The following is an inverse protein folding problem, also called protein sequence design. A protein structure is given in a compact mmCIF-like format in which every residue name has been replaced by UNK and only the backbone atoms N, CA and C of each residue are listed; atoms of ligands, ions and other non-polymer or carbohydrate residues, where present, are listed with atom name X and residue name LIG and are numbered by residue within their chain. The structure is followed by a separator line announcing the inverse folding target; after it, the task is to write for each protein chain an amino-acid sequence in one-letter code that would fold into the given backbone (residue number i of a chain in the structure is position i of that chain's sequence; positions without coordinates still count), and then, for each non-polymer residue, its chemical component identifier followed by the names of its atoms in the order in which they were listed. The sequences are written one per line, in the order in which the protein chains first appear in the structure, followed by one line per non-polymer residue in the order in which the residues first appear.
data_IF_252205636711
#
_entry.id   IF_252205636711
#
_cell.length_a   1.000
_cell.length_b   1.000
_cell.length_c   1.000
_cell.angle_alpha   90.00
_cell.angle_beta   90.00
_cell.angle_gamma   90.00
#
_symmetry.space_group_name_H-M   'P 1'
#
loop_
_entity.id
_entity.type
_entity.pdbx_description
1 polymer ?
#
# COMPACT_ATOMS: atom_id res chain seq x y z
N UNK A 1 -7.98 -59.29 0.81
CA UNK A 1 -9.19 -57.89 1.26
C UNK A 1 -10.24 -58.22 0.73
N UNK A 2 -11.44 -58.40 0.75
CA UNK A 2 -12.55 -58.16 -0.06
C UNK A 2 -12.86 -56.96 -0.73
N UNK A 3 -13.04 -56.52 -1.68
CA UNK A 3 -13.24 -55.54 -2.29
C UNK A 3 -14.89 -54.87 -1.67
N UNK A 4 -15.45 -55.67 -1.11
CA UNK A 4 -16.10 -55.34 0.02
C UNK A 4 -15.74 -54.27 0.99
N UNK A 5 -14.73 -54.83 1.63
CA UNK A 5 -13.95 -53.75 2.78
C UNK A 5 -13.57 -52.53 2.73
N UNK A 6 -13.26 -52.34 1.04
CA UNK A 6 -12.76 -51.34 0.71
C UNK A 6 -13.49 -49.87 0.23
N UNK A 7 -14.71 -50.57 -0.30
CA UNK A 7 -15.99 -49.33 -0.44
C UNK A 7 -16.71 -49.16 0.38
N UNK A 8 -16.73 -47.98 1.23
CA UNK A 8 -17.03 -47.63 2.40
C UNK A 8 -18.73 -46.74 1.94
N UNK A 9 -18.60 -46.20 0.90
CA UNK A 9 -19.36 -44.98 0.42
C UNK A 9 -21.13 -46.17 0.66
N UNK A 10 -22.18 -45.24 1.56
CA UNK A 10 -23.03 -45.61 1.20
C UNK A 10 -24.21 -45.78 -0.01
N UNK A 11 -23.80 -44.65 -1.02
CA UNK A 11 -23.95 -45.16 -2.40
C UNK A 11 -23.51 -46.04 -3.15
N UNK A 12 -22.81 -46.64 -3.03
CA UNK A 12 -21.53 -47.81 -4.14
C UNK A 12 -21.80 -49.02 -3.69
N UNK A 13 -22.26 -48.85 -2.15
CA UNK A 13 -22.51 -50.14 -1.63
C UNK A 13 -24.08 -51.24 -2.74
N UNK A 14 -24.88 -50.61 -2.60
CA UNK A 14 -26.21 -51.08 -3.80
C UNK A 14 -25.44 -51.54 -4.94
N UNK A 15 -24.47 -50.81 -5.67
CA UNK A 15 -24.06 -51.28 -6.64
C UNK A 15 -22.71 -52.19 -6.77
N UNK A 16 -22.19 -52.21 -5.54
CA UNK A 16 -21.03 -53.35 -5.31
C UNK A 16 -22.03 -54.81 -5.12
N UNK A 17 -23.33 -54.94 -4.22
CA UNK A 17 -23.71 -56.04 -3.87
C UNK A 17 -24.44 -56.78 -4.87
N UNK A 18 -25.52 -56.05 -5.79
CA UNK A 18 -26.07 -56.09 -7.12
C UNK A 18 -25.03 -56.61 -8.23
N UNK A 19 -23.33 -55.90 -8.34
CA UNK A 19 -22.36 -56.36 -8.80
C UNK A 19 -22.03 -58.13 -8.64
N UNK A 20 -21.96 -58.34 -7.38
CA UNK A 20 -21.62 -59.67 -6.93
C UNK A 20 -22.65 -60.56 -7.14
N UNK A 21 -24.10 -59.99 -7.02
CA UNK A 21 -25.00 -60.89 -6.86
C UNK A 21 -25.43 -61.26 -8.67
N UNK A 22 -25.27 -60.30 -9.25
CA UNK A 22 -25.18 -60.49 -10.87
C UNK A 22 -24.28 -61.64 -11.50
N UNK A 23 -23.08 -61.79 -10.93
CA UNK A 23 -22.07 -62.33 -11.19
C UNK A 23 -22.44 -63.91 -10.59
N UNK A 24 -23.05 -63.80 -9.48
CA UNK A 24 -23.21 -65.49 -8.80
C UNK A 24 -24.24 -65.79 -9.66
N UNK A 25 -25.62 -65.20 -10.11
CA UNK A 25 -26.33 -65.53 -11.00
C UNK A 25 -25.84 -66.37 -12.50
N UNK A 26 -25.01 -65.36 -12.85
CA UNK A 26 -24.32 -65.88 -14.21
C UNK A 26 -23.47 -67.06 -14.15
N UNK A 27 -22.98 -66.71 -12.97
CA UNK A 27 -22.54 -68.71 -12.70
C UNK A 27 -22.93 -69.49 -13.01
N UNK A 28 -23.70 -69.71 -12.14
CA UNK A 28 -24.98 -70.33 -12.03
C UNK A 28 -26.01 -70.86 -13.27
N UNK A 29 -25.91 -69.49 -13.91
CA UNK A 29 -26.71 -70.10 -15.87
C UNK A 29 -25.38 -70.36 -16.23
N UNK A 30 -24.44 -70.11 -16.27
CA UNK A 30 -23.09 -71.06 -17.15
C UNK A 30 -23.06 -72.57 -17.01
N UNK A 31 -23.09 -73.09 -15.42
CA UNK A 31 -22.85 -74.49 -14.84
C UNK A 31 -24.24 -74.94 -15.20
N UNK A 32 -25.19 -74.69 -15.61
CA UNK A 32 -26.54 -75.07 -16.16
C UNK A 32 -26.84 -75.43 -17.40
N UNK A 33 -25.58 -74.18 -18.45
CA UNK A 33 -25.12 -74.40 -19.84
C UNK A 33 -24.04 -75.30 -20.13
N UNK A 34 -23.62 -76.10 -19.25
CA UNK A 34 -22.37 -76.83 -19.30
C UNK A 34 -22.41 -77.94 -19.89
N UNK A 35 -22.31 -78.03 -21.39
CA UNK A 35 -22.19 -79.45 -22.30
C UNK A 35 -21.67 -80.70 -21.06
N UNK A 36 -20.75 -80.64 -20.55
CA UNK A 36 -20.26 -81.77 -19.80
C UNK A 36 -20.99 -82.38 -18.75
N UNK A 37 -21.96 -81.57 -18.37
CA UNK A 37 -22.95 -82.23 -16.93
C UNK A 37 -23.13 -83.40 -17.60
N UNK A 38 -24.27 -84.34 -16.14
CA UNK A 38 -24.75 -85.56 -16.72
C UNK A 38 -26.16 -85.01 -17.27
N UNK A 39 -26.44 -85.86 -17.89
CA UNK A 39 -27.87 -85.55 -18.87
C UNK A 39 -28.70 -85.83 -17.70
N UNK A 40 -29.88 -84.83 -17.01
CA UNK A 40 -30.86 -84.60 -16.79
C UNK A 40 -32.07 -84.13 -18.01
N UNK A 41 -32.90 -84.52 -17.59
CA UNK A 41 -34.01 -84.42 -18.34
C UNK A 41 -34.41 -82.67 -19.39
N UNK A 42 -33.71 -83.32 -20.48
CA UNK A 42 -33.23 -81.78 -21.40
C UNK A 42 -34.70 -80.74 -21.39
N UNK A 43 -35.72 -80.90 -21.13
CA UNK A 43 -36.68 -80.07 -20.92
C UNK A 43 -37.00 -79.80 -19.63
N UNK A 44 -36.18 -80.19 -18.28
CA UNK A 44 -36.30 -79.52 -17.03
C UNK A 44 -35.16 -78.40 -16.83
N UNK A 45 -33.94 -79.40 -17.80
CA UNK A 45 -32.69 -78.10 -17.75
C UNK A 45 -32.90 -76.89 -18.43
N UNK A 46 -33.43 -76.94 -19.58
CA UNK A 46 -34.15 -75.75 -20.40
C UNK A 46 -34.90 -74.99 -19.90
N UNK A 47 -36.12 -75.08 -18.99
CA UNK A 47 -37.17 -74.41 -18.08
C UNK A 47 -35.92 -73.68 -17.17
N UNK A 48 -35.05 -74.46 -16.85
CA UNK A 48 -34.21 -73.89 -15.13
C UNK A 48 -33.54 -73.10 -15.81
N UNK A 49 -32.97 -72.84 -17.17
CA UNK A 49 -31.85 -72.04 -17.85
C UNK A 49 -32.73 -70.73 -18.12
N UNK A 50 -34.07 -70.90 -18.64
CA UNK A 50 -35.13 -69.62 -19.20
C UNK A 50 -35.12 -69.01 -17.84
N UNK A 51 -35.73 -69.28 -16.90
CA UNK A 51 -35.67 -68.81 -15.71
C UNK A 51 -34.61 -68.36 -15.06
N UNK A 52 -33.27 -68.69 -14.99
CA UNK A 52 -32.10 -68.56 -14.74
C UNK A 52 -31.77 -66.88 -15.27
N UNK A 53 -32.10 -67.26 -16.97
CA UNK A 53 -32.08 -66.03 -17.58
C UNK A 53 -32.46 -64.61 -17.71
N UNK A 54 -33.89 -65.03 -17.35
CA UNK A 54 -35.06 -63.68 -16.57
C UNK A 54 -34.37 -63.04 -15.42
N UNK A 55 -33.70 -63.95 -14.55
CA UNK A 55 -33.04 -63.27 -13.05
C UNK A 55 -32.00 -62.52 -13.44
N UNK A 56 -31.60 -63.07 -14.61
CA UNK A 56 -29.54 -62.46 -15.15
C UNK A 56 -30.02 -61.21 -15.43
N UNK A 57 -31.12 -60.76 -16.75
CA UNK A 57 -31.35 -59.95 -17.28
C UNK A 57 -31.88 -58.76 -16.28
N UNK A 58 -33.07 -59.49 -15.13
CA UNK A 58 -33.54 -58.13 -14.13
C UNK A 58 -32.15 -57.52 -13.65
N UNK A 59 -31.05 -58.37 -13.06
CA UNK A 59 -29.98 -58.23 -12.24
C UNK A 59 -29.31 -56.76 -12.96
N UNK A 60 -29.20 -57.62 -14.32
CA UNK A 60 -28.54 -56.96 -15.12
C UNK A 60 -29.11 -55.42 -15.47
N UNK A 61 -30.05 -55.46 -15.69
CA UNK A 61 -31.30 -54.11 -16.37
C UNK A 61 -30.65 -53.04 -14.72
N UNK A 62 -31.01 -53.50 -13.61
CA UNK A 62 -30.67 -52.85 -12.17
C UNK A 62 -29.18 -52.18 -12.15
N UNK A 63 -28.05 -53.41 -12.42
CA UNK A 63 -26.86 -52.78 -12.23
C UNK A 63 -26.71 -51.79 -13.31
N UNK A 64 -27.31 -51.29 -14.40
CA UNK A 64 -27.54 -50.69 -15.54
C UNK A 64 -27.52 -49.12 -15.05
N UNK A 65 -28.87 -49.52 -14.36
CA UNK A 65 -29.51 -48.17 -13.89
C UNK A 65 -28.59 -47.82 -12.83
N UNK A 66 -27.95 -48.12 -11.99
CA UNK A 66 -27.19 -47.54 -10.53
C UNK A 66 -25.83 -47.35 -11.20
N UNK A 67 -25.09 -47.45 -11.74
CA UNK A 67 -24.24 -47.33 -12.58
C UNK A 67 -24.34 -46.31 -13.45
N UNK A 68 -25.10 -45.94 -13.77
CA UNK A 68 -25.86 -44.19 -14.56
C UNK A 68 -26.28 -43.73 -13.41
N UNK A 69 -26.47 -43.94 -12.27
CA UNK A 69 -26.94 -42.74 -11.18
C UNK A 69 -25.41 -42.54 -10.69
N UNK A 70 -24.96 -43.49 -10.69
CA UNK A 70 -23.07 -43.01 -9.43
C UNK A 70 -22.05 -42.07 -10.60
N UNK A 71 -22.51 -42.01 -12.24
CA UNK A 71 -22.07 -41.03 -13.20
C UNK A 71 -23.02 -40.22 -13.41
N UNK A 72 -24.10 -39.85 -12.67
CA UNK A 72 -25.08 -38.67 -12.55
C UNK A 72 -24.48 -38.02 -11.12
N UNK A 73 -24.15 -38.68 -10.04
CA UNK A 73 -23.76 -38.06 -8.84
C UNK A 73 -22.62 -37.58 -9.10
N UNK A 74 -21.52 -38.18 -9.81
CA UNK A 74 -19.94 -37.63 -9.76
C UNK A 74 -20.02 -36.70 -11.01
N UNK A 75 -21.18 -36.63 -11.92
CA UNK A 75 -21.08 -35.16 -12.60
C UNK A 75 -21.56 -34.26 -11.41
N UNK A 76 -22.61 -34.01 -10.50
CA UNK A 76 -23.04 -33.41 -9.82
C UNK A 76 -22.13 -32.80 -8.95
N UNK A 77 -21.30 -33.78 -8.22
CA UNK A 77 -20.50 -33.40 -7.06
C UNK A 77 -19.47 -32.28 -8.03
N UNK A 78 -18.97 -33.07 -9.14
CA UNK A 78 -17.91 -31.86 -10.11
C UNK A 78 -18.50 -30.64 -9.93
N UNK A 79 -20.03 -30.46 -10.96
CA UNK A 79 -20.39 -29.53 -10.76
C UNK A 79 -20.56 -28.55 -9.73
N UNK A 80 -20.53 -28.99 -8.45
CA UNK A 80 -20.99 -28.26 -7.27
C UNK A 80 -19.66 -27.97 -6.49
N UNK A 81 -18.70 -28.71 -6.77
CA UNK A 81 -17.00 -28.27 -6.58
C UNK A 81 -16.21 -27.11 -7.36
N UNK A 82 -17.06 -26.92 -8.98
CA UNK A 82 -16.81 -26.50 -9.76
C UNK A 82 -17.30 -24.70 -9.38
N UNK A 83 -18.59 -24.83 -8.95
CA UNK A 83 -19.31 -23.93 -9.34
C UNK A 83 -18.52 -22.89 -7.79
N UNK A 84 -18.00 -23.64 -5.90
CA UNK A 84 -17.80 -23.40 -5.13
C UNK A 84 -16.29 -22.70 -5.42
N UNK A 85 -15.56 -23.65 -6.55
CA UNK A 85 -14.33 -22.48 -6.59
C UNK A 85 -14.14 -21.69 -7.17
N UNK A 86 -15.65 -21.87 -8.02
CA UNK A 86 -15.66 -20.07 -8.71
C UNK A 86 -15.85 -19.41 -7.83
N UNK A 87 -16.40 -19.31 -7.06
CA UNK A 87 -17.06 -18.33 -5.97
C UNK A 87 -15.74 -18.09 -5.10
N UNK A 88 -15.10 -19.01 -4.62
CA UNK A 88 -13.74 -18.08 -3.80
C UNK A 88 -12.95 -18.02 -4.97
N UNK A 89 -12.71 -18.24 -6.11
CA UNK A 89 -11.91 -17.07 -7.25
C UNK A 89 -12.30 -15.73 -7.24
N UNK A 90 -13.98 -15.79 -7.15
CA UNK A 90 -14.40 -14.42 -7.48
C UNK A 90 -13.81 -13.58 -6.03
N UNK A 91 -14.29 -14.40 -4.64
CA UNK A 91 -13.66 -13.59 -3.83
C UNK A 91 -12.58 -13.28 -3.40
N UNK A 92 -11.66 -14.13 -3.98
CA UNK A 92 -10.33 -13.80 -3.76
C UNK A 92 -10.08 -12.86 -4.79
N UNK A 93 -10.01 -12.34 -5.61
CA UNK A 93 -10.22 -10.99 -6.55
C UNK A 93 -10.91 -9.84 -5.91
N UNK A 94 -11.90 -9.85 -5.57
CA UNK A 94 -12.59 -9.19 -4.46
C UNK A 94 -11.13 -8.54 -3.22
N UNK A 95 -10.42 -9.35 -2.74
CA UNK A 95 -9.63 -9.16 -1.74
C UNK A 95 -8.48 -8.75 -2.15
N UNK A 96 -8.02 -9.22 -3.54
CA UNK A 96 -6.73 -8.66 -4.00
C UNK A 96 -7.11 -6.78 -4.15
N UNK A 97 -8.23 -6.65 -4.50
CA UNK A 97 -8.84 -5.42 -5.05
C UNK A 97 -8.66 -4.17 -3.99
N UNK A 98 -9.03 -4.44 -3.01
CA UNK A 98 -9.12 -4.53 -1.58
C UNK A 98 -8.11 -3.80 -0.97
N UNK A 99 -6.99 -4.70 -1.06
CA UNK A 99 -5.63 -4.89 -0.71
C UNK A 99 -4.88 -3.73 -1.23
N UNK A 100 -5.54 -3.63 -2.67
CA UNK A 100 -4.57 -2.41 -3.24
C UNK A 100 -5.07 -1.26 -3.01
N UNK A 101 -6.55 -1.07 -2.91
CA UNK A 101 -7.07 0.05 -2.08
C UNK A 101 -6.32 0.37 -1.04
N UNK A 102 -6.07 -0.46 -0.09
CA UNK A 102 -5.74 -0.19 1.43
C UNK A 102 -4.35 0.46 1.15
N UNK A 103 -2.81 -0.42 -0.07
CA UNK A 103 -1.93 0.11 0.17
C UNK A 103 -1.89 1.68 -0.24
N UNK A 104 -2.58 1.60 -1.76
CA UNK A 104 -2.70 3.04 -2.39
C UNK A 104 -3.04 4.18 -1.30
N UNK A 105 -4.17 3.97 -0.40
CA UNK A 105 -4.41 4.87 0.44
C UNK A 105 -3.66 5.58 1.54
N UNK A 106 -3.04 4.24 2.46
CA UNK A 106 -1.73 4.10 2.98
C UNK A 106 -1.06 5.13 2.41
N UNK A 107 -0.15 4.86 1.51
CA UNK A 107 0.93 5.92 0.61
C UNK A 107 0.39 7.14 0.71
N UNK A 108 -0.60 7.39 0.21
CA UNK A 108 -1.57 8.62 0.23
C UNK A 108 -1.49 9.51 1.15
N UNK A 109 -1.99 8.55 2.79
CA UNK A 109 -1.85 9.14 4.32
C UNK A 109 -0.30 9.70 4.23
N UNK A 110 0.40 8.53 3.87
CA UNK A 110 2.13 8.96 4.26
C UNK A 110 2.98 9.86 3.95
N UNK A 111 2.41 10.22 2.28
CA UNK A 111 2.59 11.18 1.55
C UNK A 111 2.01 12.28 2.77
N UNK A 112 0.78 12.40 2.75
CA UNK A 112 0.51 13.82 3.15
C UNK A 112 1.18 13.72 4.80
N UNK A 113 1.41 13.03 5.44
CA UNK A 113 1.76 13.60 6.37
C UNK A 113 3.87 13.60 6.79
N UNK A 114 3.75 12.95 5.63
CA UNK A 114 5.47 13.47 4.80
C UNK A 114 5.61 14.88 4.67
N UNK A 115 4.57 15.53 4.33
CA UNK A 115 4.44 16.71 3.78
C UNK A 115 5.66 17.69 4.93
N UNK A 116 6.65 18.14 4.10
CA UNK A 116 7.59 18.96 5.19
C UNK A 116 7.04 20.33 5.02
N UNK A 117 6.43 20.81 6.48
CA UNK A 117 5.52 21.97 6.90
C UNK A 117 6.84 23.01 6.91
N UNK A 118 7.17 24.00 6.50
CA UNK A 118 7.92 24.94 6.41
C UNK A 118 8.25 25.58 7.85
N UNK A 119 6.63 26.09 8.34
CA UNK A 119 6.63 26.31 9.44
C UNK A 119 7.34 25.79 11.22
N UNK A 120 7.38 24.17 10.41
CA UNK A 120 8.06 23.94 11.93
C UNK A 120 9.44 23.66 11.90
N UNK A 121 10.28 24.39 11.02
CA UNK A 121 11.70 24.79 10.74
C UNK A 121 11.80 26.23 11.61
N UNK A 122 10.68 26.95 11.06
CA UNK A 122 10.93 28.84 11.74
C UNK A 122 11.76 28.69 13.01
N UNK A 123 12.65 29.36 13.21
CA UNK A 123 13.46 29.87 14.73
C UNK A 123 11.96 30.73 15.52
N UNK A 124 11.66 30.34 16.25
CA UNK A 124 10.72 30.93 16.76
C UNK A 124 11.25 30.73 18.40
N UNK A 125 10.53 31.77 19.19
CA UNK A 125 11.01 32.18 20.66
C UNK A 125 9.83 30.96 21.46
N UNK A 126 10.77 30.35 22.40
CA UNK A 126 10.23 29.19 23.09
C UNK A 126 8.39 29.83 23.34
N UNK A 127 7.88 28.89 23.70
CA UNK A 127 6.36 28.97 24.07
C UNK A 127 6.19 29.91 25.23
N UNK A 128 7.11 29.54 26.36
CA UNK A 128 7.16 30.32 27.75
C UNK A 128 6.98 31.57 27.70
N UNK A 129 8.13 31.99 26.75
CA UNK A 129 8.66 33.63 26.34
C UNK A 129 7.58 34.12 25.43
N UNK A 130 7.32 33.64 24.86
CA UNK A 130 6.02 34.28 23.63
C UNK A 130 4.75 34.64 25.47
N UNK A 131 4.23 33.28 25.44
CA UNK A 131 3.21 33.61 26.48
C UNK A 131 3.34 34.64 27.75
N UNK A 132 5.09 34.53 28.19
CA UNK A 132 5.11 35.82 28.96
C UNK A 132 4.79 37.21 28.41
N UNK A 133 5.16 37.86 27.08
CA UNK A 133 4.86 38.62 26.33
C UNK A 133 3.52 38.83 25.92
N UNK A 134 2.91 37.84 25.60
CA UNK A 134 1.52 37.30 25.44
C UNK A 134 0.49 37.01 26.01
N UNK A 135 0.20 37.56 27.10
CA UNK A 135 -0.40 36.42 28.46
C UNK A 135 -2.04 35.84 27.91
N UNK A 136 -2.64 37.36 26.84
CA UNK A 136 -4.06 36.86 25.97
C UNK A 136 -3.91 35.51 25.22
N UNK A 137 -2.73 34.89 25.24
CA UNK A 137 -3.02 33.60 24.50
C UNK A 137 -2.65 32.08 25.33
N UNK A 138 -2.83 32.40 26.48
CA UNK A 138 -2.70 31.41 27.22
C UNK A 138 -3.45 30.30 27.61
N UNK A 139 -5.29 31.03 27.16
CA UNK A 139 -6.06 30.08 26.79
C UNK A 139 -6.56 29.62 25.20
N UNK A 140 -5.61 29.78 24.54
CA UNK A 140 -5.38 29.69 22.56
C UNK A 140 -5.50 27.87 22.30
N UNK A 141 -5.67 27.84 21.57
CA UNK A 141 -5.51 26.60 20.77
C UNK A 141 -4.42 26.25 20.25
N UNK A 142 -3.54 25.31 20.87
CA UNK A 142 -2.10 24.91 19.54
C UNK A 142 -1.87 25.55 18.48
N UNK A 143 -2.97 25.40 17.81
CA UNK A 143 -3.10 25.46 16.17
C UNK A 143 -2.85 27.42 16.22
N UNK A 144 -4.23 27.96 16.81
CA UNK A 144 -4.00 29.61 16.96
C UNK A 144 -2.65 29.90 17.90
N UNK A 145 -2.09 29.66 18.55
CA UNK A 145 -1.05 29.79 19.45
C UNK A 145 0.31 29.86 18.34
N UNK A 146 0.26 28.39 17.40
CA UNK A 146 1.21 28.42 16.21
C UNK A 146 0.92 29.98 15.41
N UNK A 147 -0.23 29.83 15.03
CA UNK A 147 0.25 31.05 13.81
C UNK A 147 -0.13 32.63 14.97
N UNK A 148 0.01 32.94 16.21
CA UNK A 148 -0.15 34.19 16.95
C UNK A 148 1.30 34.05 17.25
N UNK A 149 2.58 32.79 17.15
CA UNK A 149 3.85 33.45 17.44
C UNK A 149 4.26 33.35 16.00
N UNK A 150 3.98 32.89 15.05
CA UNK A 150 4.67 33.24 13.91
C UNK A 150 4.21 34.28 13.25
N UNK A 151 2.86 35.40 13.85
CA UNK A 151 2.81 36.43 13.26
C UNK A 151 3.55 37.14 14.38
N UNK A 152 4.09 37.32 15.56
CA UNK A 152 4.92 38.13 16.17
C UNK A 152 6.07 38.05 16.10
N UNK A 153 6.63 36.62 15.05
CA UNK A 153 8.27 36.64 14.85
C UNK A 153 8.49 37.37 13.26
N UNK A 154 6.79 37.42 12.80
CA UNK A 154 7.44 38.27 11.35
C UNK A 154 7.25 40.00 11.84
N UNK A 155 6.84 40.45 12.96
CA UNK A 155 6.40 41.75 13.27
C UNK A 155 8.05 42.33 13.32
N UNK A 156 8.58 41.13 14.35
CA UNK A 156 10.24 41.70 14.95
C UNK A 156 10.75 41.73 14.04
N UNK A 157 10.81 40.41 13.09
CA UNK A 157 11.68 40.68 11.62
C UNK A 157 11.46 41.58 11.29
N UNK A 158 10.59 42.14 10.71
CA UNK A 158 10.27 43.10 9.49
C UNK A 158 10.64 44.53 10.51
N UNK A 159 10.43 44.87 11.83
CA UNK A 159 11.18 45.71 12.29
C UNK A 159 12.63 45.88 12.21
N UNK A 160 13.41 44.75 12.92
CA UNK A 160 15.05 44.18 12.73
C UNK A 160 15.51 45.04 11.18
N UNK A 161 14.58 44.75 10.24
CA UNK A 161 15.18 44.67 8.65
C UNK A 161 14.65 46.01 8.47
N UNK A 162 13.73 46.97 8.76
CA UNK A 162 13.67 48.17 8.80
C UNK A 162 15.03 48.73 9.59
N UNK A 163 15.31 48.49 10.70
CA UNK A 163 16.49 49.49 11.65
C UNK A 163 17.42 48.69 10.83
N UNK A 164 17.83 47.73 10.55
CA UNK A 164 19.19 47.81 9.68
C UNK A 164 18.94 48.36 8.13
N UNK A 165 18.11 48.89 7.57
CA UNK A 165 17.77 49.63 6.34
C UNK A 165 18.36 51.02 6.62
N UNK A 166 17.54 51.27 8.07
CA UNK A 166 17.83 52.74 8.27
C UNK A 166 19.39 52.74 8.86
N UNK A 167 19.75 51.98 9.42
CA UNK A 167 21.51 52.07 10.04
C UNK A 167 22.43 51.57 8.76
N UNK A 168 21.62 51.44 7.56
CA UNK A 168 23.00 51.00 6.55
C UNK A 168 22.51 52.48 5.39
N UNK A 169 21.67 53.17 5.63
CA UNK A 169 21.15 54.68 4.93
C UNK A 169 22.34 55.30 5.61
N UNK A 170 22.52 55.43 7.20
CA UNK A 170 23.64 56.51 7.97
C UNK A 170 24.68 55.92 8.11
N UNK A 171 24.88 54.40 7.63
CA UNK A 171 26.38 53.90 7.38
C UNK A 171 27.02 54.64 6.04
N UNK A 172 25.80 54.35 5.07
CA UNK A 172 26.27 55.27 4.10
C UNK A 172 26.83 56.70 4.07
N UNK A 173 25.75 57.78 4.44
CA UNK A 173 25.99 58.90 4.48
C UNK A 173 27.19 59.48 5.05
N UNK A 174 27.72 58.52 6.50
CA UNK A 174 28.66 59.16 7.26
C UNK A 174 30.16 58.75 6.51
N UNK A 175 29.95 57.65 5.29
CA UNK A 175 31.07 56.98 4.93
C UNK A 175 31.11 58.18 3.19
N UNK A 176 30.30 58.64 3.22
CA UNK A 176 30.45 59.99 1.82
C UNK A 176 30.94 60.79 2.52
N UNK A 177 30.27 61.55 3.74
CA UNK A 177 30.53 62.66 4.33
C UNK A 177 32.27 62.28 5.09
N UNK A 178 32.43 61.52 5.46
CA UNK A 178 34.34 61.12 5.66
C UNK A 178 35.23 61.16 4.06
N UNK A 179 34.71 60.91 3.55
CA UNK A 179 34.99 61.03 1.76
C UNK A 179 35.28 62.30 1.43
N UNK A 180 34.10 63.06 1.71
CA UNK A 180 34.09 64.89 1.25
C UNK A 180 35.33 65.58 2.08
N UNK A 181 34.91 65.37 3.64
CA UNK A 181 35.93 65.86 4.98
C UNK A 181 37.45 65.09 4.22
N UNK A 182 37.68 64.12 3.85
CA UNK A 182 39.17 63.84 3.37
C UNK A 182 39.52 64.61 2.05
N UNK A 183 38.77 64.55 0.78
CA UNK A 183 38.74 65.56 -0.47
C UNK A 183 38.94 67.30 0.42
N UNK A 184 38.13 67.74 1.32
CA UNK A 184 38.54 69.13 1.70
C UNK A 184 39.89 69.33 2.42
N UNK A 185 40.24 68.30 3.38
CA UNK A 185 41.89 68.20 3.87
C UNK A 185 42.90 67.91 2.78
N UNK A 186 42.60 67.74 1.64
CA UNK A 186 43.38 67.16 1.14
C UNK A 186 43.59 68.36 0.16
N UNK A 187 42.56 69.05 -0.05
CA UNK A 187 42.97 70.00 -0.72
C UNK A 187 43.01 71.47 -0.23
N UNK A 188 42.74 71.75 1.54
CA UNK A 188 43.41 72.72 2.30
C UNK A 188 45.08 72.45 2.22
N UNK A 189 45.72 71.29 2.33
CA UNK A 189 47.13 70.42 2.48
C UNK A 189 48.09 71.37 0.91
N UNK A 190 47.00 71.05 0.00
CA UNK A 190 47.81 71.56 -1.09
C UNK A 190 47.89 73.48 -1.31
N UNK A 191 46.80 74.15 -0.57
CA UNK A 191 46.86 75.26 -0.52
C UNK A 191 47.75 76.02 0.68
N UNK A 192 47.90 75.05 1.41
CA UNK A 192 48.91 75.10 2.53
C UNK A 192 50.41 75.25 1.71
N UNK A 193 50.70 74.24 1.04
CA UNK A 193 51.73 74.23 0.41
C UNK A 193 52.22 75.51 -0.90
N UNK A 194 50.89 75.72 -1.50
CA UNK A 194 50.86 77.15 -2.18
C UNK A 194 50.78 78.48 -1.58
N UNK A 195 50.40 78.50 -0.53
CA UNK A 195 51.06 79.63 0.39
C UNK A 195 51.68 79.67 0.93
N UNK A 196 52.63 78.56 1.76
CA UNK A 196 53.81 78.40 1.84
C UNK A 196 54.76 78.70 1.19
N UNK A 197 55.04 78.03 0.01
CA UNK A 197 55.98 78.51 -1.39
C UNK A 197 55.70 80.39 -2.22
N UNK A 198 54.21 80.90 -2.13
CA UNK A 198 54.02 82.35 -2.12
C UNK A 198 55.03 83.25 -0.86
N UNK A 199 54.92 82.95 0.70
CA UNK A 199 55.49 83.12 1.94
C UNK A 199 56.84 83.02 0.92
N UNK A 200 57.52 82.24 0.95
CA UNK A 200 59.31 82.05 1.09
C UNK A 200 59.72 83.26 0.00
N UNK A 201 59.50 84.24 -0.35
CA UNK A 201 59.79 85.33 -1.37
C UNK A 201 60.10 86.55 0.13
N UNK A 202 59.26 86.25 0.74
CA UNK A 202 58.70 87.53 1.70
C UNK A 202 59.89 87.02 2.82
N UNK A 203 60.09 85.77 3.13
CA UNK A 203 61.01 84.98 4.05
C UNK A 203 61.99 85.36 3.91
N UNK A 204 62.61 85.67 2.79
CA UNK A 204 64.05 85.35 1.94
C UNK A 204 64.64 87.16 1.84
N UNK A 205 63.42 87.84 2.34
CA UNK A 205 63.81 89.75 2.28
C UNK A 205 64.15 89.95 4.02
N UNK A 206 63.37 89.19 4.91
CA UNK A 206 64.05 89.32 6.27
C UNK A 206 64.53 88.60 6.78
N UNK A 207 65.20 87.39 5.89
CA UNK A 207 66.20 86.51 6.30
C UNK A 207 67.62 87.22 5.83
N UNK A 208 67.23 88.52 5.17
CA UNK A 208 68.71 89.47 4.79
C UNK A 208 69.33 90.97 5.62
N UNK A 209 68.32 90.94 6.46
CA UNK A 209 68.48 92.03 7.40
C UNK A 209 69.28 91.82 8.58
N UNK A 210 69.93 90.70 8.88
CA UNK A 210 70.20 90.01 10.09
C UNK A 210 72.08 90.19 9.28
#
# INVERSE_FOLDING_TARGET
MAISDIVSDPSLLPVLNTSAETLEQCQKLLSLLDPSAPTSDSKETSLAAANQQKQVFSLLARLRGQSRDAIFRVRDTKQLTAEGRQEIDRLHLQLQNLYYEQRHLSGEIYACESYDHKYLSLPLIPVEEFLALHPEHTESSEHDLMIARINHEHAEREKLEQARQELLKRKQALIAENKKRKDDLANLDQDLERFIDAAKPIQKTFEKEY
#
